data_IF_565554626308
#
_entry.id   IF_565554626308
#
_cell.length_a   1.000
_cell.length_b   1.000
_cell.length_c   1.000
_cell.angle_alpha   90.00
_cell.angle_beta   90.00
_cell.angle_gamma   90.00
#
_symmetry.space_group_name_H-M   'P 1'
#
loop_
_entity.id
_entity.type
_entity.pdbx_description
1 polymer ?
#
# COMPACT_ATOMS: atom_id res chain seq x y z
N UNK A 1 -5.68 -27.08 29.86
CA UNK A 1 -6.15 -28.16 28.88
C UNK A 1 -6.26 -27.17 27.71
N UNK A 2 -7.67 -26.24 27.81
CA UNK A 2 -7.95 -25.24 26.76
C UNK A 2 -6.85 -24.80 26.38
N UNK A 3 -5.82 -23.84 27.38
CA UNK A 3 -4.83 -23.14 27.23
C UNK A 3 -3.59 -23.82 26.29
N UNK A 4 -3.48 -25.13 26.49
CA UNK A 4 -2.83 -25.74 25.59
C UNK A 4 -3.00 -25.67 24.11
N UNK A 5 -4.10 -25.99 23.89
CA UNK A 5 -4.83 -26.11 22.19
C UNK A 5 -4.70 -24.29 21.97
N UNK A 6 -4.85 -23.24 22.64
CA UNK A 6 -4.47 -21.68 22.45
C UNK A 6 -3.81 -22.00 22.42
N UNK A 7 -2.52 -21.80 22.81
CA UNK A 7 -0.89 -21.91 22.97
C UNK A 7 -0.65 -22.29 21.57
N UNK A 8 -1.17 -23.55 21.25
CA UNK A 8 -0.72 -23.89 20.19
C UNK A 8 -0.94 -23.23 18.58
N UNK A 9 -2.16 -22.68 19.03
CA UNK A 9 -2.99 -22.15 17.76
C UNK A 9 -2.58 -20.65 17.68
N UNK A 10 -2.01 -20.24 18.69
CA UNK A 10 -1.49 -18.67 18.73
C UNK A 10 -0.13 -18.96 18.20
N UNK A 11 0.65 -20.16 18.71
CA UNK A 11 2.16 -19.97 17.79
C UNK A 11 1.97 -20.38 16.63
N UNK A 12 1.24 -20.87 15.73
CA UNK A 12 0.68 -21.56 14.36
C UNK A 12 0.46 -19.83 13.86
N UNK A 13 -0.29 -19.44 14.20
CA UNK A 13 -0.65 -18.18 13.77
C UNK A 13 0.30 -17.25 13.74
N UNK A 14 0.94 -17.13 14.92
CA UNK A 14 2.13 -16.17 14.56
C UNK A 14 3.71 -16.84 13.24
N UNK A 15 3.59 -17.90 13.25
CA UNK A 15 4.87 -18.46 12.35
C UNK A 15 3.62 -18.35 10.36
N UNK A 16 1.95 -18.72 10.22
CA UNK A 16 1.56 -17.66 9.26
C UNK A 16 2.12 -16.58 8.94
N UNK A 17 1.60 -15.50 10.19
CA UNK A 17 2.31 -13.99 9.95
C UNK A 17 2.88 -14.04 9.58
N UNK A 18 4.36 -14.60 10.40
CA UNK A 18 5.62 -14.08 9.89
C UNK A 18 5.99 -14.31 8.57
N UNK A 19 5.45 -15.69 8.27
CA UNK A 19 5.53 -15.80 6.60
C UNK A 19 5.09 -15.34 5.13
N UNK A 20 3.80 -15.20 5.76
CA UNK A 20 3.12 -14.05 5.13
C UNK A 20 4.01 -12.35 4.93
N UNK A 21 4.97 -11.51 6.43
CA UNK A 21 5.38 -10.63 6.47
C UNK A 21 6.58 -10.72 5.65
N UNK A 22 7.28 -11.41 5.77
CA UNK A 22 8.72 -11.83 4.74
C UNK A 22 8.10 -11.92 3.75
N UNK A 23 7.49 -12.64 2.83
CA UNK A 23 7.06 -12.44 1.44
C UNK A 23 6.51 -11.05 1.40
N UNK A 24 6.15 -10.48 1.94
CA UNK A 24 5.73 -8.93 1.72
C UNK A 24 6.94 -7.83 1.70
N UNK A 25 7.63 -8.44 2.70
CA UNK A 25 9.24 -7.28 2.74
C UNK A 25 9.87 -7.60 1.23
N UNK A 26 9.90 -9.15 1.40
CA UNK A 26 10.92 -9.21 0.07
C UNK A 26 10.55 -8.74 -1.26
N UNK A 27 8.78 -8.94 -1.30
CA UNK A 27 8.49 -8.43 -2.67
C UNK A 27 9.09 -6.56 -2.23
N UNK A 28 8.80 -5.94 -1.40
CA UNK A 28 9.07 -4.50 -1.40
C UNK A 28 10.68 -4.61 -1.92
N UNK A 29 11.11 -5.19 -0.95
CA UNK A 29 13.09 -5.30 -1.35
C UNK A 29 13.07 -5.26 -3.01
N UNK A 30 12.33 -5.74 -3.77
CA UNK A 30 12.64 -5.96 -5.41
C UNK A 30 11.52 -4.93 -5.91
N UNK A 31 10.97 -3.48 -5.52
CA UNK A 31 10.78 -2.77 -6.09
C UNK A 31 11.73 -1.94 -6.81
N UNK A 32 11.22 -1.58 -7.60
CA UNK A 32 11.46 -1.40 -8.92
C UNK A 32 11.29 0.69 -8.66
N UNK A 33 11.91 1.45 -9.19
CA UNK A 33 11.36 2.63 -9.17
C UNK A 33 10.30 3.27 -9.11
N UNK A 34 9.37 4.28 -8.55
CA UNK A 34 8.11 4.51 -7.86
C UNK A 34 8.21 6.01 -8.55
N UNK A 35 6.99 6.17 -8.90
CA UNK A 35 6.17 7.59 -9.33
C UNK A 35 4.98 7.72 -8.57
N UNK A 36 4.83 8.50 -7.38
CA UNK A 36 4.07 8.85 -7.14
C UNK A 36 3.09 10.09 -7.75
N UNK A 37 2.47 9.68 -8.96
CA UNK A 37 1.54 10.71 -9.32
C UNK A 37 0.15 10.25 -9.79
N UNK A 38 -0.89 11.03 -10.02
CA UNK A 38 -1.94 10.45 -10.92
C UNK A 38 -1.78 10.62 -12.24
N UNK A 39 -2.06 9.70 -13.17
CA UNK A 39 -2.02 9.76 -14.22
C UNK A 39 -4.01 9.77 -15.11
N UNK A 40 -4.39 10.43 -15.65
CA UNK A 40 -5.88 10.76 -15.76
C UNK A 40 -6.14 11.11 -17.35
N UNK A 41 -7.31 10.98 -18.16
CA UNK A 41 -7.82 11.81 -18.82
C UNK A 41 -8.59 12.95 -18.29
N UNK A 42 -8.03 14.00 -19.08
CA UNK A 42 -8.86 15.32 -18.90
C UNK A 42 -9.58 15.81 -20.31
N UNK A 43 -10.80 16.23 -20.38
CA UNK A 43 -11.42 17.04 -21.29
C UNK A 43 -11.34 18.64 -20.89
N UNK A 44 -11.10 19.60 -21.80
CA UNK A 44 -11.07 20.98 -21.65
C UNK A 44 -11.78 21.60 -23.14
N UNK A 45 -11.90 22.90 -23.16
CA UNK A 45 -12.22 23.82 -24.20
C UNK A 45 -10.95 24.20 -24.03
N UNK A 46 -10.00 24.10 -25.65
CA UNK A 46 -8.73 24.79 -26.15
C UNK A 46 -9.27 26.41 -25.87
N UNK A 47 -7.91 27.36 -25.94
CA UNK A 47 -8.39 28.77 -26.53
C UNK A 47 -8.47 29.23 -27.63
N UNK A 48 -8.61 28.44 -28.62
CA UNK A 48 -8.84 28.93 -30.30
C UNK A 48 -10.26 29.16 -30.52
N UNK A 49 -10.41 30.17 -31.08
CA UNK A 49 -11.69 30.43 -31.64
C UNK A 49 -12.31 29.66 -32.80
N UNK A 50 -13.57 29.52 -33.14
CA UNK A 50 -14.06 28.62 -34.17
C UNK A 50 -13.69 26.68 -33.94
N UNK A 51 -13.04 26.59 -32.61
CA UNK A 51 -12.83 25.47 -32.66
C UNK A 51 -13.89 24.29 -32.08
N UNK A 52 -14.16 23.30 -32.30
CA UNK A 52 -15.68 22.41 -32.42
C UNK A 52 -15.48 22.06 -30.93
N UNK A 53 -14.39 22.33 -29.97
CA UNK A 53 -14.51 22.08 -28.28
C UNK A 53 -15.67 23.01 -27.62
N UNK A 54 -15.93 24.13 -28.47
CA UNK A 54 -16.94 25.28 -28.05
C UNK A 54 -18.16 24.84 -28.19
N UNK A 55 -18.40 23.81 -28.60
CA UNK A 55 -19.93 23.14 -29.41
C UNK A 55 -20.20 22.13 -28.59
N UNK A 56 -19.05 21.45 -27.47
CA UNK A 56 -19.73 20.39 -26.49
C UNK A 56 -18.81 19.27 -26.96
N UNK A 57 -17.66 19.46 -28.22
CA UNK A 57 -16.75 17.98 -28.35
C UNK A 57 -15.47 18.48 -27.43
N UNK A 58 -15.28 18.61 -26.53
CA UNK A 58 -14.22 19.06 -25.80
C UNK A 58 -12.39 17.99 -26.35
N UNK A 59 -11.78 18.97 -25.96
CA UNK A 59 -10.88 17.92 -26.35
C UNK A 59 -10.10 17.03 -25.19
N UNK A 60 -10.03 15.93 -25.38
CA UNK A 60 -9.21 15.15 -25.16
C UNK A 60 -8.28 14.44 -24.77
N UNK A 61 -7.15 15.03 -23.33
CA UNK A 61 -6.08 14.73 -23.03
C UNK A 61 -5.56 13.69 -22.22
N UNK A 62 -4.41 13.69 -22.16
CA UNK A 62 -3.88 13.12 -20.77
C UNK A 62 -3.31 14.03 -19.72
N UNK A 63 -3.24 13.88 -18.66
CA UNK A 63 -2.77 14.84 -17.66
C UNK A 63 -2.29 14.04 -16.69
N UNK A 64 -0.82 14.16 -16.21
CA UNK A 64 -0.25 14.21 -14.78
C UNK A 64 -0.40 14.77 -13.69
N UNK A 65 -0.71 14.37 -12.60
CA UNK A 65 -0.96 15.54 -11.09
C UNK A 65 0.10 15.22 -10.08
N UNK A 66 0.80 15.57 -9.62
CA UNK A 66 1.54 15.13 -8.32
C UNK A 66 1.46 16.58 -7.35
N UNK A 67 1.31 15.52 -6.36
CA UNK A 67 0.75 16.49 -4.85
C UNK A 67 2.35 16.73 -3.98
N UNK A 68 2.59 17.87 -3.69
CA UNK A 68 3.32 18.22 -3.38
C UNK A 68 3.29 19.61 -2.22
N UNK A 69 3.67 19.40 -0.77
CA UNK A 69 3.03 20.51 0.02
C UNK A 69 1.67 20.88 0.27
N UNK A 70 0.98 19.59 0.21
CA UNK A 70 -0.55 19.58 0.08
C UNK A 70 -1.55 19.84 -0.76
N UNK A 71 -0.55 20.91 -2.15
CA UNK A 71 -1.35 21.06 -3.19
C UNK A 71 -0.85 20.17 -4.16
N UNK A 72 -1.96 20.04 -5.34
CA UNK A 72 -1.56 19.11 -6.69
C UNK A 72 -1.36 19.98 -7.74
N UNK A 73 -0.57 19.77 -8.53
CA UNK A 73 -0.12 20.37 -9.80
C UNK A 73 -0.63 19.55 -10.75
N UNK A 74 -0.91 20.27 -11.96
CA UNK A 74 -0.52 19.08 -12.93
C UNK A 74 0.55 19.66 -14.27
N UNK A 75 1.65 18.78 -14.24
CA UNK A 75 2.53 19.11 -14.71
C UNK A 75 2.22 18.43 -16.29
N UNK A 76 2.84 18.61 -17.52
CA UNK A 76 2.78 18.86 -18.76
C UNK A 76 3.53 18.12 -19.14
N UNK A 77 2.81 16.81 -19.76
CA UNK A 77 3.27 15.96 -20.26
C UNK A 77 4.47 15.94 -21.78
N UNK A 78 5.32 17.42 -21.60
CA UNK A 78 5.90 17.51 -23.02
C UNK A 78 7.35 16.86 -22.35
N UNK A 79 7.93 16.02 -23.35
CA UNK A 79 9.28 15.08 -23.04
C UNK A 79 9.30 13.79 -21.83
N UNK A 80 8.07 13.56 -21.47
CA UNK A 80 7.73 12.62 -20.19
C UNK A 80 7.60 11.14 -21.43
N UNK A 81 8.46 10.47 -20.79
CA UNK A 81 8.07 8.73 -21.43
C UNK A 81 6.54 8.11 -20.32
N UNK A 82 5.70 8.06 -21.09
CA UNK A 82 4.46 8.14 -19.95
C UNK A 82 4.40 6.53 -19.91
N UNK A 83 4.90 5.33 -21.27
CA UNK A 83 5.26 4.20 -20.71
C UNK A 83 5.72 3.98 -19.32
N UNK A 84 7.21 4.57 -19.19
CA UNK A 84 7.46 4.42 -17.92
C UNK A 84 6.88 5.35 -16.87
N UNK A 85 6.23 6.02 -16.72
CA UNK A 85 5.65 6.56 -15.96
C UNK A 85 4.43 6.12 -15.26
N UNK A 86 3.65 5.53 -16.31
CA UNK A 86 3.16 4.61 -15.76
C UNK A 86 3.48 3.64 -15.49
N UNK A 87 4.76 2.96 -15.95
CA UNK A 87 4.90 1.74 -14.47
C UNK A 87 5.24 2.42 -13.44
N UNK A 88 6.02 3.40 -13.54
CA UNK A 88 6.30 3.91 -11.87
C UNK A 88 5.37 4.08 -11.24
N UNK A 89 3.96 4.59 -11.58
CA UNK A 89 2.98 4.57 -10.68
C UNK A 89 2.50 3.22 -10.27
N UNK A 90 2.23 2.06 -11.17
CA UNK A 90 1.75 0.96 -10.72
C UNK A 90 2.75 0.34 -9.42
N UNK A 91 3.91 0.68 -10.03
CA UNK A 91 5.02 0.04 -8.82
C UNK A 91 4.75 0.96 -7.50
N UNK A 92 4.21 1.97 -7.31
CA UNK A 92 4.00 2.88 -6.41
C UNK A 92 2.67 2.45 -5.50
N UNK A 93 1.86 1.75 -6.49
CA UNK A 93 0.46 1.51 -6.06
C UNK A 93 0.71 -0.17 -5.57
N UNK A 94 1.52 -0.98 -5.78
CA UNK A 94 1.51 -1.91 -5.22
C UNK A 94 2.79 -2.41 -4.14
N UNK A 95 3.73 -0.72 -3.83
CA UNK A 95 4.56 -0.72 -3.07
C UNK A 95 3.42 -0.34 -1.80
N UNK A 96 2.49 0.48 -1.99
CA UNK A 96 1.78 1.34 -0.86
C UNK A 96 0.98 -0.05 -0.81
N UNK A 97 0.30 -0.85 -1.31
CA UNK A 97 -0.40 -2.29 -0.85
C UNK A 97 0.60 -3.10 -0.16
N UNK A 98 1.20 -2.99 -0.37
CA UNK A 98 2.31 -3.82 0.07
C UNK A 98 2.82 -3.42 1.71
N UNK A 99 3.25 -2.09 1.93
CA UNK A 99 3.40 -1.22 3.05
C UNK A 99 2.14 -1.45 3.62
N UNK A 100 0.99 -1.31 3.78
CA UNK A 100 -0.33 -1.76 4.30
C UNK A 100 -0.68 -2.74 5.15
N UNK A 101 -0.32 -4.36 3.97
CA UNK A 101 -0.53 -5.66 4.68
C UNK A 101 0.72 -5.91 5.09
N UNK A 102 1.94 -4.94 5.79
CA UNK A 102 2.78 -5.29 6.19
C UNK A 102 2.41 -4.71 7.81
N UNK A 103 2.05 -3.27 7.96
CA UNK A 103 1.29 -2.80 8.54
C UNK A 103 0.49 -3.46 9.66
N UNK A 104 -0.31 -4.24 8.90
CA UNK A 104 -1.70 -4.83 9.48
C UNK A 104 -0.89 -6.16 10.01
N UNK A 105 0.26 -6.96 9.17
CA UNK A 105 0.68 -8.10 10.01
C UNK A 105 1.70 -7.71 10.89
N UNK A 106 2.63 -6.64 11.17
CA UNK A 106 2.77 -6.28 12.66
C UNK A 106 1.67 -6.19 13.63
N UNK A 107 0.66 -5.45 13.66
CA UNK A 107 -0.10 -5.57 14.06
C UNK A 107 -0.93 -6.83 14.81
N UNK A 108 -0.93 -7.48 13.64
CA UNK A 108 -1.45 -9.09 14.19
C UNK A 108 -0.20 -9.96 14.88
N UNK A 109 0.76 -9.71 13.97
CA UNK A 109 2.08 -10.42 15.32
C UNK A 109 1.63 -9.84 16.65
N UNK A 110 1.97 -8.87 16.49
CA UNK A 110 1.83 -8.01 18.10
C UNK A 110 0.71 -8.49 19.27
N UNK A 111 -0.73 -8.36 18.48
CA UNK A 111 -1.77 -8.73 19.33
C UNK A 111 -1.37 -10.78 19.66
N UNK A 112 -1.06 -11.07 19.02
CA UNK A 112 -0.70 -12.70 18.96
C UNK A 112 0.84 -12.81 19.95
N UNK A 113 1.62 -12.44 20.10
CA UNK A 113 2.76 -11.71 21.09
C UNK A 113 2.14 -11.73 22.36
N UNK A 114 1.47 -10.66 22.12
CA UNK A 114 0.58 -10.38 23.65
C UNK A 114 -0.30 -11.47 24.51
N UNK A 115 -1.20 -11.42 23.41
CA UNK A 115 -1.81 -13.15 24.15
C UNK A 115 -1.29 -14.14 24.12
N UNK A 116 -0.26 -14.52 23.50
CA UNK A 116 0.80 -15.88 24.29
C UNK A 116 1.51 -15.84 25.15
N UNK A 117 1.83 -14.45 25.16
CA UNK A 117 2.68 -14.17 26.72
C UNK A 117 1.33 -14.35 28.10
N UNK A 118 0.08 -13.89 27.65
CA UNK A 118 -0.82 -13.90 28.98
C UNK A 118 -1.39 -15.43 28.75
N UNK A 119 -1.39 -16.34 27.81
CA UNK A 119 -2.11 -17.58 27.88
C UNK A 119 -0.61 -18.27 28.62
N UNK A 120 0.70 -18.28 28.75
CA UNK A 120 1.76 -18.81 29.35
C UNK A 120 2.13 -18.19 30.63
N UNK A 121 1.47 -16.95 31.21
CA UNK A 121 1.03 -16.58 32.29
C UNK A 121 0.74 -17.58 33.58
N UNK A 122 1.98 -17.94 34.13
CA UNK A 122 1.36 -18.71 35.31
C UNK A 122 1.91 -17.48 37.03
N UNK A 123 0.64 -18.66 37.73
CA UNK A 123 0.56 -17.52 38.96
C UNK A 123 1.96 -18.41 39.81
N UNK A 124 2.13 -17.49 40.51
CA UNK A 124 3.73 -17.97 41.75
C UNK A 124 2.86 -19.24 42.56
N UNK A 125 1.66 -18.84 42.53
CA UNK A 125 1.43 -19.94 43.79
C UNK A 125 1.11 -21.31 42.97
N UNK A 126 1.13 -21.61 42.00
CA UNK A 126 1.64 -22.67 41.61
C UNK A 126 2.52 -23.82 41.71
N UNK A 127 3.50 -22.44 42.06
CA UNK A 127 5.09 -23.51 42.44
C UNK A 127 5.33 -22.99 43.66
N UNK A 128 4.75 -23.17 44.37
CA UNK A 128 4.93 -23.49 45.87
C UNK A 128 4.63 -24.86 46.02
N UNK A 129 5.31 -25.41 47.22
CA UNK A 129 5.45 -27.06 47.18
C UNK A 129 4.42 -27.10 48.62
#
# INVERSE_FOLDING_TARGET
>A
MKSSEQISRCRQGLGEDLGELQSAIDQIQRSSFLVRASLYWRERQCGKEGCRCRQGKLHRSRAISVRRDGQSRVISLRGIDLLKVSAGIEHYHRFREKSLEIKRLMSEILKNVSLLGKLQEVDLEGFRR
#
